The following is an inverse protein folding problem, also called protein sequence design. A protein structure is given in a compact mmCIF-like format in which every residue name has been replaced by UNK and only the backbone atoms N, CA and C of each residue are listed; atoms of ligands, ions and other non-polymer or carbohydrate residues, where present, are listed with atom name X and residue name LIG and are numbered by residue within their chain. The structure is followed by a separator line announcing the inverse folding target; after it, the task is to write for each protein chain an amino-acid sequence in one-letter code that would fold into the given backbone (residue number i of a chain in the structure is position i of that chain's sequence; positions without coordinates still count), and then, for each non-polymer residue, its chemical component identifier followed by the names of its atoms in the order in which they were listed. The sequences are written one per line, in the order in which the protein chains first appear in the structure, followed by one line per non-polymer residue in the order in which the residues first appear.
data_IF_790175380047
#
_entry.id   IF_790175380047
#
_cell.length_a   1.000
_cell.length_b   1.000
_cell.length_c   1.000
_cell.angle_alpha   90.00
_cell.angle_beta   90.00
_cell.angle_gamma   90.00
#
_symmetry.space_group_name_H-M   'P 1'
#
loop_
_entity.id
_entity.type
_entity.pdbx_description
1 polymer ?
#
# COMPACT_ATOMS: atom_id res chain seq x y z
N UNK A 1 59.12 -7.18 57.68
CA UNK A 1 58.93 -6.15 56.01
C UNK A 1 59.39 -7.17 55.04
N UNK A 2 58.46 -8.06 54.70
CA UNK A 2 57.82 -7.92 53.59
C UNK A 2 57.97 -7.59 51.90
N UNK A 3 57.74 -9.36 51.46
CA UNK A 3 57.32 -9.01 49.93
C UNK A 3 57.30 -10.83 49.95
N UNK A 4 55.91 -10.94 49.75
CA UNK A 4 55.38 -11.91 48.66
C UNK A 4 56.13 -13.25 47.45
N UNK A 5 55.28 -14.41 47.70
CA UNK A 5 55.09 -14.83 46.31
C UNK A 5 54.08 -16.15 46.41
N UNK A 6 53.28 -16.71 45.60
CA UNK A 6 52.95 -17.92 45.18
C UNK A 6 51.53 -18.76 45.47
N UNK A 7 51.04 -18.43 44.21
CA UNK A 7 50.35 -19.88 44.14
C UNK A 7 48.48 -20.02 44.72
N UNK A 8 47.60 -20.06 43.37
CA UNK A 8 46.52 -20.72 43.36
C UNK A 8 46.20 -21.83 44.08
N UNK A 9 45.11 -22.68 44.03
CA UNK A 9 43.68 -22.47 43.08
C UNK A 9 42.65 -23.25 43.74
N UNK A 10 40.89 -22.69 43.32
CA UNK A 10 40.03 -22.77 42.87
C UNK A 10 38.98 -23.96 44.03
N UNK A 11 37.65 -23.55 43.98
CA UNK A 11 36.35 -23.75 43.77
C UNK A 11 35.59 -22.97 44.07
N UNK A 12 34.74 -22.53 43.84
CA UNK A 12 33.59 -23.17 42.87
C UNK A 12 32.03 -23.15 43.53
N UNK A 13 31.36 -21.75 42.87
CA UNK A 13 30.07 -21.60 42.85
C UNK A 13 28.96 -20.89 42.08
N UNK A 14 28.61 -22.07 40.94
CA UNK A 14 27.20 -21.85 40.73
C UNK A 14 26.52 -20.22 40.46
N UNK A 15 26.55 -20.16 38.49
CA UNK A 15 25.85 -18.91 38.39
C UNK A 15 24.75 -19.44 37.94
N UNK A 16 23.15 -19.40 38.30
CA UNK A 16 22.30 -19.41 37.87
C UNK A 16 21.47 -18.55 37.42
N UNK A 17 21.75 -18.18 36.31
CA UNK A 17 21.16 -16.81 35.43
C UNK A 17 19.88 -17.73 34.92
N UNK A 18 18.68 -17.97 35.47
CA UNK A 18 17.49 -18.13 35.17
C UNK A 18 16.96 -17.14 34.37
N UNK A 19 16.57 -17.63 32.60
CA UNK A 19 16.07 -16.46 31.91
C UNK A 19 14.40 -16.85 32.45
N UNK A 20 14.02 -15.39 33.08
CA UNK A 20 12.90 -15.27 33.59
C UNK A 20 11.81 -14.62 31.83
N UNK A 21 11.14 -15.45 31.47
CA UNK A 21 9.59 -14.86 30.36
C UNK A 21 9.13 -14.12 31.59
N UNK A 22 9.39 -12.32 30.96
CA UNK A 22 8.89 -11.39 32.02
C UNK A 22 6.83 -11.91 31.10
N UNK A 23 6.06 -11.65 31.96
CA UNK A 23 4.52 -11.80 31.50
C UNK A 23 4.42 -10.19 31.11
N UNK A 24 4.00 -10.06 30.00
CA UNK A 24 3.64 -8.97 29.65
C UNK A 24 2.06 -8.90 30.00
N UNK A 25 1.66 -7.46 30.63
CA UNK A 25 0.52 -7.02 31.48
C UNK A 25 -0.39 -6.09 30.09
N UNK A 26 -1.91 -5.70 30.68
CA UNK A 26 -2.75 -5.14 30.04
C UNK A 26 -1.72 -3.48 29.19
N UNK A 27 -1.28 -3.18 30.37
CA UNK A 27 -0.79 -1.82 29.77
C UNK A 27 0.61 -1.84 28.63
N UNK A 28 1.09 -2.98 28.19
CA UNK A 28 1.96 -3.34 27.12
C UNK A 28 1.51 -3.15 25.64
N UNK A 29 0.02 -3.16 25.67
CA UNK A 29 -1.02 -3.81 24.73
C UNK A 29 -2.10 -2.26 24.86
N UNK A 30 -1.82 -1.69 25.45
CA UNK A 30 -2.93 0.14 25.01
C UNK A 30 -1.93 1.02 24.29
N UNK A 31 -3.36 1.46 23.78
CA UNK A 31 -2.73 2.55 22.53
C UNK A 31 -2.35 3.34 22.57
N UNK A 32 -1.76 4.26 22.78
CA UNK A 32 -0.98 5.49 23.04
C UNK A 32 -2.30 6.87 22.93
N UNK A 33 -2.91 6.42 21.78
CA UNK A 33 -3.78 7.65 20.91
C UNK A 33 -5.17 7.52 22.01
N UNK A 34 -5.86 6.47 21.83
CA UNK A 34 -7.36 6.49 22.69
C UNK A 34 -7.31 5.67 23.86
N UNK A 35 -6.23 5.16 24.15
CA UNK A 35 -5.99 5.07 26.42
C UNK A 35 -6.16 4.14 26.17
N UNK A 36 -6.88 2.50 24.74
CA UNK A 36 -7.94 1.31 25.10
C UNK A 36 -7.10 0.47 24.81
N UNK A 37 -7.24 -0.90 24.93
CA UNK A 37 -6.61 -1.98 24.59
C UNK A 37 -6.56 -2.40 22.64
N UNK A 38 -4.99 -1.93 22.18
CA UNK A 38 -5.26 -2.30 20.84
C UNK A 38 -5.86 -3.08 20.16
N UNK A 39 -6.93 -2.57 19.21
CA UNK A 39 -7.52 -3.52 18.31
C UNK A 39 -6.95 -3.45 17.28
N UNK A 40 -7.23 -3.73 16.02
CA UNK A 40 -6.17 -3.91 14.86
C UNK A 40 -4.82 -3.72 14.61
N UNK A 41 -4.02 -3.99 15.33
CA UNK A 41 -2.51 -3.14 16.12
C UNK A 41 -1.97 -3.47 14.60
N UNK A 42 -1.52 -2.49 14.21
CA UNK A 42 -0.51 -1.62 13.21
C UNK A 42 0.69 -1.29 14.03
N UNK A 43 1.56 -1.99 13.83
CA UNK A 43 3.45 -1.92 14.01
C UNK A 43 3.74 -0.53 12.71
N UNK A 44 4.42 0.37 13.35
CA UNK A 44 4.98 1.86 12.47
C UNK A 44 5.81 1.28 12.05
N UNK A 45 7.01 1.86 11.19
CA UNK A 45 8.02 1.71 10.46
C UNK A 45 9.07 2.03 11.73
N UNK A 46 9.08 2.85 13.10
CA UNK A 46 9.53 2.96 13.78
C UNK A 46 9.50 2.03 15.55
N UNK A 47 8.18 0.74 15.07
CA UNK A 47 7.84 0.29 15.94
C UNK A 47 7.22 0.27 17.41
N UNK A 48 6.61 1.63 16.65
CA UNK A 48 5.55 1.34 17.55
C UNK A 48 4.02 0.75 17.58
N UNK A 49 3.44 0.85 18.21
CA UNK A 49 1.74 -0.07 18.20
C UNK A 49 0.79 0.90 18.35
N UNK A 50 -0.47 0.60 17.26
CA UNK A 50 -1.40 1.56 17.62
C UNK A 50 -2.89 0.59 16.73
N UNK A 51 -4.23 1.16 17.55
CA UNK A 51 -4.72 1.06 16.36
C UNK A 51 -5.20 1.20 14.95
N UNK A 52 -5.15 0.25 14.01
CA UNK A 52 -5.41 0.79 12.84
C UNK A 52 -6.50 2.22 12.87
N UNK A 53 -7.46 2.05 13.39
CA UNK A 53 -8.29 3.65 13.71
C UNK A 53 -7.35 4.97 13.57
N UNK A 54 -6.71 4.71 15.13
CA UNK A 54 -6.16 6.02 15.29
C UNK A 54 -5.63 6.08 14.17
N UNK A 55 -4.50 5.49 13.98
CA UNK A 55 -3.06 5.42 12.58
C UNK A 55 -3.78 5.91 11.40
N UNK A 56 -4.94 5.79 10.71
CA UNK A 56 -5.63 6.13 9.88
C UNK A 56 -5.72 7.83 10.33
N UNK A 57 -6.58 8.09 11.01
CA UNK A 57 -6.90 9.55 11.87
C UNK A 57 -5.15 10.36 12.06
N UNK A 58 -4.47 9.81 12.23
CA UNK A 58 -3.23 10.35 12.58
C UNK A 58 -2.43 11.02 11.14
N UNK A 59 -2.35 9.76 10.30
CA UNK A 59 -1.85 10.00 8.53
C UNK A 59 -2.44 11.64 8.09
N UNK A 60 -4.02 11.16 7.96
CA UNK A 60 -4.66 12.22 7.43
C UNK A 60 -4.38 14.14 7.92
N UNK A 61 -3.98 14.13 9.10
CA UNK A 61 -3.80 15.32 9.44
C UNK A 61 -2.10 15.56 9.38
N UNK A 62 -1.12 14.45 10.07
CA UNK A 62 0.16 14.46 9.84
C UNK A 62 0.87 13.40 9.92
N UNK A 63 1.43 12.84 8.76
CA UNK A 63 2.26 11.80 8.86
C UNK A 63 3.22 11.49 9.32
N UNK A 64 3.40 11.79 11.14
CA UNK A 64 4.02 11.03 11.84
C UNK A 64 3.54 10.28 12.56
N UNK A 65 4.79 9.65 14.07
CA UNK A 65 4.46 8.72 14.59
C UNK A 65 4.00 9.26 16.06
N UNK A 66 3.11 9.05 16.39
CA UNK A 66 2.83 10.16 18.37
C UNK A 66 3.71 9.62 19.05
N UNK A 67 4.63 8.61 18.81
CA UNK A 67 5.72 8.73 20.10
C UNK A 67 6.75 9.19 19.95
N UNK A 68 7.30 8.75 19.13
CA UNK A 68 8.78 9.27 18.89
C UNK A 68 8.81 10.21 17.73
N UNK A 69 8.17 11.05 16.69
CA UNK A 69 7.61 12.01 16.11
C UNK A 69 8.94 11.60 14.20
N UNK A 70 9.02 10.15 14.16
CA UNK A 70 9.10 10.09 12.93
C UNK A 70 8.63 10.13 11.78
N UNK A 71 8.65 10.97 10.93
CA UNK A 71 7.86 10.89 9.55
C UNK A 71 7.77 9.71 9.01
N UNK A 72 6.49 9.16 8.81
CA UNK A 72 6.08 7.97 7.94
C UNK A 72 6.55 8.54 6.47
N UNK A 73 6.93 7.35 5.66
CA UNK A 73 6.98 7.43 4.51
C UNK A 73 5.56 7.58 3.64
N UNK A 74 5.50 8.61 2.53
CA UNK A 74 4.41 8.90 1.87
C UNK A 74 3.69 7.38 1.12
N UNK A 75 4.15 6.50 0.77
CA UNK A 75 4.14 5.28 0.63
C UNK A 75 3.42 4.57 1.88
N UNK A 76 3.88 5.09 2.69
CA UNK A 76 2.99 4.58 4.58
C UNK A 76 1.78 4.10 3.90
N UNK A 77 0.81 2.35 3.72
CA UNK A 77 -0.42 2.15 4.27
C UNK A 77 0.13 1.23 5.65
N UNK A 78 -0.79 1.54 6.42
CA UNK A 78 -1.05 0.76 7.69
C UNK A 78 -1.71 -0.91 7.41
N UNK A 79 -1.11 -1.70 7.67
CA UNK A 79 -1.36 -2.75 7.86
C UNK A 79 -1.36 -3.63 9.22
N UNK A 80 -2.78 -4.19 9.40
CA UNK A 80 -2.91 -4.93 10.57
C UNK A 80 -1.81 -5.89 11.02
N UNK A 81 -1.14 -6.15 11.90
CA UNK A 81 -0.42 -6.88 12.37
C UNK A 81 -1.34 -8.41 13.37
N UNK A 82 -1.37 -9.10 12.54
CA UNK A 82 -2.01 -10.49 12.70
C UNK A 82 -1.69 -11.20 13.73
N UNK A 83 -0.01 -11.39 14.10
CA UNK A 83 0.21 -12.30 15.50
C UNK A 83 -0.12 -11.29 16.57
N UNK A 84 0.54 -10.01 16.98
CA UNK A 84 0.11 -9.12 17.48
C UNK A 84 -1.49 -9.28 18.10
N UNK A 85 -2.16 -9.24 17.30
CA UNK A 85 -3.61 -9.24 17.18
C UNK A 85 -4.05 -10.92 17.79
N UNK A 86 -3.78 -11.75 17.62
CA UNK A 86 -3.89 -13.02 17.75
C UNK A 86 -3.20 -13.39 19.41
N UNK A 87 -2.18 -12.24 19.58
CA UNK A 87 -1.39 -12.54 21.15
C UNK A 87 -2.81 -11.56 22.24
N UNK A 88 -3.38 -10.54 21.92
CA UNK A 88 -3.84 -9.52 22.32
C UNK A 88 -5.29 -10.94 23.18
N UNK A 89 -5.83 -10.65 21.94
CA UNK A 89 -6.93 -11.75 21.35
C UNK A 89 -7.03 -12.74 23.13
N UNK A 90 -6.14 -13.65 22.92
CA UNK A 90 -5.37 -14.70 23.39
C UNK A 90 -5.44 -14.24 24.92
N UNK A 91 -4.47 -13.09 25.46
CA UNK A 91 -4.24 -12.55 26.91
C UNK A 91 -5.14 -11.78 27.22
N UNK A 92 -6.35 -11.41 26.92
CA UNK A 92 -7.03 -10.24 27.12
C UNK A 92 -8.27 -10.54 26.35
N UNK A 93 -9.39 -11.78 26.05
CA UNK A 93 -10.32 -12.01 25.53
C UNK A 93 -11.78 -11.13 25.78
N UNK A 94 -11.95 -10.47 27.23
CA UNK A 94 -13.25 -10.06 27.46
C UNK A 94 -13.06 -8.38 27.14
N UNK A 95 -11.72 -7.80 27.46
CA UNK A 95 -11.24 -6.14 26.66
C UNK A 95 -11.65 -6.24 25.20
N UNK A 96 -10.89 -7.44 24.55
CA UNK A 96 -10.89 -7.21 23.37
C UNK A 96 -11.77 -7.51 22.18
N UNK A 97 -12.86 -8.59 23.21
CA UNK A 97 -13.96 -8.73 22.26
C UNK A 97 -15.12 -7.25 22.46
N UNK A 98 -15.10 -6.55 23.97
CA UNK A 98 -15.52 -5.29 24.29
C UNK A 98 -15.26 -4.25 23.11
N UNK A 99 -13.59 -4.19 22.98
CA UNK A 99 -13.03 -3.43 22.19
C UNK A 99 -13.72 -3.16 20.96
N UNK A 100 -13.62 -4.97 20.20
CA UNK A 100 -13.97 -5.15 19.00
C UNK A 100 -15.86 -4.57 18.34
N UNK A 101 -16.37 -4.84 19.35
CA UNK A 101 -18.02 -4.59 19.34
C UNK A 101 -17.90 -2.73 19.67
N UNK A 102 -17.49 -2.34 20.20
CA UNK A 102 -17.65 -0.63 20.08
C UNK A 102 -16.76 -0.23 18.96
N UNK A 103 -16.12 -0.83 18.32
CA UNK A 103 -15.36 -0.41 16.78
C UNK A 103 -16.23 -0.54 15.78
N UNK A 104 -17.13 -1.69 16.03
CA UNK A 104 -17.61 -2.77 14.53
C UNK A 104 -18.61 -1.59 15.15
N UNK A 105 -19.63 -1.30 16.28
CA UNK A 105 -20.93 -0.31 16.26
C UNK A 105 -20.63 1.14 15.67
N UNK A 106 -19.55 2.16 15.66
CA UNK A 106 -19.07 2.64 14.74
C UNK A 106 -18.21 3.08 13.85
N UNK A 107 -18.59 1.65 12.82
CA UNK A 107 -17.72 1.61 11.85
C UNK A 107 -16.21 1.41 11.78
N UNK A 108 -15.63 1.78 12.73
CA UNK A 108 -14.38 1.44 12.50
C UNK A 108 -13.74 0.35 12.48
N UNK A 109 -14.07 -0.32 12.84
CA UNK A 109 -13.42 -1.99 12.54
C UNK A 109 -13.15 -2.67 11.05
N UNK A 110 -12.59 -2.74 10.70
CA UNK A 110 -11.94 -3.23 9.48
C UNK A 110 -11.99 -5.18 9.09
N UNK A 111 -11.94 -5.48 10.20
CA UNK A 111 -11.37 -6.77 9.87
C UNK A 111 -10.02 -7.37 9.14
N UNK A 112 -10.20 -8.46 8.95
CA UNK A 112 -8.36 -8.95 8.14
C UNK A 112 -8.39 -8.05 6.62
N UNK A 113 -8.89 -7.15 6.48
CA UNK A 113 -9.33 -6.26 5.22
C UNK A 113 -7.81 -5.70 5.10
N UNK A 114 -7.12 -5.77 3.92
CA UNK A 114 -5.75 -5.15 3.17
C UNK A 114 -5.99 -4.10 2.43
N UNK A 115 -5.81 -3.01 2.95
CA UNK A 115 -5.14 -2.07 1.93
C UNK A 115 -4.66 -1.73 1.15
N UNK A 116 -5.01 -1.77 0.11
CA UNK A 116 -3.97 -1.38 -1.26
C UNK A 116 -3.88 -0.05 -1.82
N UNK A 117 -2.64 0.40 -2.07
CA UNK A 117 -2.61 1.92 -2.61
C UNK A 117 -2.29 1.78 -3.81
N UNK A 118 -2.96 2.07 -4.68
CA UNK A 118 -2.91 2.47 -6.24
C UNK A 118 -2.37 4.28 -6.47
N UNK A 119 -1.31 4.31 -7.12
CA UNK A 119 -1.39 5.33 -7.94
C UNK A 119 -2.08 5.17 -9.69
N UNK A 120 -2.37 6.71 -9.67
CA UNK A 120 -2.70 7.05 -10.97
C UNK A 120 -2.19 8.65 -11.22
N UNK A 121 -2.27 8.63 -13.23
CA UNK A 121 -1.82 10.14 -13.30
C UNK A 121 -0.64 9.77 -14.69
N UNK A 122 -0.02 10.69 -15.35
CA UNK A 122 0.67 10.97 -16.09
C UNK A 122 1.69 11.61 -15.94
N UNK A 123 3.05 10.97 -16.68
CA UNK A 123 4.04 11.43 -17.18
C UNK A 123 4.44 11.93 -18.18
N UNK A 124 5.30 13.09 -18.35
CA UNK A 124 5.43 13.79 -19.20
C UNK A 124 6.97 14.29 -19.58
N UNK A 125 7.19 14.53 -20.89
CA UNK A 125 8.52 15.09 -21.36
C UNK A 125 8.43 15.59 -22.87
N UNK A 126 9.24 16.84 -22.63
CA UNK A 126 9.37 17.57 -24.17
C UNK A 126 9.76 16.83 -25.00
N UNK A 127 9.03 16.62 -26.37
CA UNK A 127 9.57 16.12 -27.45
C UNK A 127 10.68 17.14 -28.52
N UNK A 128 11.89 16.39 -28.59
CA UNK A 128 13.01 16.96 -29.20
C UNK A 128 12.57 18.06 -30.42
N UNK A 129 11.86 17.49 -31.24
CA UNK A 129 11.45 18.08 -32.84
C UNK A 129 10.04 17.57 -32.89
N UNK A 130 8.98 18.78 -32.44
CA UNK A 130 7.52 18.39 -32.15
C UNK A 130 7.12 18.89 -33.97
N UNK A 131 6.52 18.51 -34.21
CA UNK A 131 5.63 18.65 -35.29
C UNK A 131 3.91 18.84 -35.21
N UNK A 132 3.66 20.38 -36.09
CA UNK A 132 2.33 21.02 -35.85
C UNK A 132 1.51 19.93 -35.81
N UNK A 133 0.43 20.42 -35.16
CA UNK A 133 -0.78 19.64 -34.72
C UNK A 133 -1.47 19.51 -35.67
N UNK A 134 -2.14 17.94 -36.67
CA UNK A 134 -3.30 18.12 -37.35
C UNK A 134 -4.56 18.45 -37.23
N UNK A 135 -4.77 19.08 -36.07
CA UNK A 135 -5.90 19.78 -35.70
C UNK A 135 -5.41 21.41 -36.20
N UNK A 136 -4.86 21.71 -36.06
CA UNK A 136 -4.24 23.34 -36.09
C UNK A 136 -2.87 23.04 -36.15
N UNK A 137 -2.35 23.86 -37.60
CA UNK A 137 -1.05 24.17 -37.97
C UNK A 137 0.01 25.15 -36.90
N UNK A 138 -1.22 26.03 -36.59
CA UNK A 138 -0.55 26.95 -35.42
C UNK A 138 0.12 26.09 -34.06
N UNK A 139 -0.54 24.98 -33.59
CA UNK A 139 -0.14 24.72 -32.56
C UNK A 139 0.89 23.15 -32.58
N UNK A 140 1.75 22.81 -32.12
CA UNK A 140 2.86 21.95 -31.80
C UNK A 140 2.85 20.98 -31.04
N UNK A 141 3.21 19.77 -31.59
CA UNK A 141 2.90 18.27 -30.65
C UNK A 141 4.23 18.35 -29.84
N UNK A 142 4.60 19.10 -28.75
CA UNK A 142 5.28 19.64 -27.88
C UNK A 142 5.55 18.56 -27.04
N UNK A 143 3.98 17.90 -26.30
CA UNK A 143 4.47 17.50 -25.29
C UNK A 143 4.23 15.30 -25.25
N UNK A 144 5.58 15.05 -25.13
CA UNK A 144 4.65 13.91 -24.59
C UNK A 144 4.45 12.98 -23.54
N UNK A 145 3.45 12.14 -23.59
CA UNK A 145 2.65 11.83 -21.67
C UNK A 145 2.22 10.51 -22.21
N UNK A 146 1.97 9.96 -20.50
CA UNK A 146 1.76 8.31 -20.30
C UNK A 146 1.14 8.53 -19.39
N UNK A 147 -0.09 8.03 -19.66
CA UNK A 147 -1.21 7.89 -18.82
C UNK A 147 -0.88 6.21 -18.18
N UNK A 148 -1.08 5.88 -16.65
CA UNK A 148 -0.90 5.02 -16.06
C UNK A 148 -1.64 4.68 -14.45
N UNK A 149 -1.89 3.31 -14.80
CA UNK A 149 -2.47 2.90 -13.19
C UNK A 149 -1.71 1.88 -12.74
N UNK A 150 -0.92 2.24 -11.38
CA UNK A 150 -0.23 1.09 -10.85
C UNK A 150 0.15 1.09 -9.12
N UNK A 151 0.36 0.05 -8.77
CA UNK A 151 0.45 0.25 -7.47
C UNK A 151 1.59 1.04 -6.50
N UNK A 152 1.07 1.93 -5.69
CA UNK A 152 1.78 2.77 -5.08
C UNK A 152 3.35 2.50 -4.51
N UNK A 153 3.43 1.29 -4.07
CA UNK A 153 4.83 0.79 -2.99
C UNK A 153 4.85 -0.44 -3.79
N UNK A 154 4.94 -0.63 -5.00
CA UNK A 154 5.80 -1.61 -5.55
C UNK A 154 6.39 -1.18 -7.20
N UNK A 155 7.98 -1.57 -6.92
CA UNK A 155 8.89 -1.43 -8.16
C UNK A 155 8.15 -1.76 -9.49
N UNK A 156 7.90 -3.13 -9.42
CA UNK A 156 7.41 -3.87 -10.64
C UNK A 156 5.59 -3.55 -11.23
N UNK A 157 6.02 -2.86 -11.96
CA UNK A 157 5.05 -2.32 -13.14
C UNK A 157 3.27 -3.29 -13.58
N UNK A 158 3.91 -4.37 -13.47
CA UNK A 158 3.56 -5.47 -13.85
C UNK A 158 2.33 -6.06 -12.46
N UNK A 159 2.72 -5.81 -11.73
CA UNK A 159 2.00 -6.62 -10.55
C UNK A 159 0.84 -5.93 -10.10
N UNK A 160 0.61 -4.75 -10.73
CA UNK A 160 -0.81 -3.94 -10.43
C UNK A 160 -1.82 -4.79 -11.65
N UNK A 161 -1.58 -5.78 -12.28
CA UNK A 161 -2.36 -6.48 -13.31
C UNK A 161 -2.67 -8.06 -12.41
N UNK A 162 -2.17 -8.14 -10.75
CA UNK A 162 -3.21 -8.93 -9.82
C UNK A 162 -4.43 -8.39 -9.28
N UNK A 163 -4.50 -7.41 -9.77
CA UNK A 163 -5.40 -6.42 -9.07
C UNK A 163 -6.66 -6.28 -10.20
N UNK A 164 -5.92 -5.46 -11.61
CA UNK A 164 -6.86 -4.73 -12.23
C UNK A 164 -7.03 -6.05 -13.63
N UNK A 165 -8.35 -5.89 -14.43
CA UNK A 165 -9.03 -6.87 -15.29
C UNK A 165 -8.47 -6.08 -16.42
N UNK A 166 -8.74 -4.14 -16.37
CA UNK A 166 -8.27 -4.01 -17.86
C UNK A 166 -8.72 -2.25 -16.76
N UNK A 167 -8.21 -1.22 -17.83
CA UNK A 167 -7.95 0.19 -18.02
C UNK A 167 -8.54 0.72 -19.40
N UNK A 168 -9.76 1.67 -18.85
CA UNK A 168 -10.16 1.79 -20.58
C UNK A 168 -10.07 3.58 -20.22
N UNK A 169 -9.48 4.17 -21.23
CA UNK A 169 -8.90 5.95 -21.18
C UNK A 169 -9.67 6.43 -22.29
N UNK A 170 -10.48 7.51 -22.05
CA UNK A 170 -11.65 8.40 -22.82
C UNK A 170 -10.62 9.58 -22.71
N UNK A 171 -9.84 10.00 -24.48
CA UNK A 171 -9.12 10.93 -24.71
C UNK A 171 -10.22 11.95 -25.17
N UNK A 172 -9.57 13.31 -25.29
CA UNK A 172 -10.04 14.37 -26.14
C UNK A 172 -10.68 13.72 -27.27
N UNK A 173 -11.63 13.96 -28.43
CA UNK A 173 -11.37 13.37 -29.50
C UNK A 173 -10.75 13.87 -30.84
N UNK A 174 -10.11 14.54 -30.40
CA UNK A 174 -8.82 14.69 -31.39
C UNK A 174 -7.87 13.84 -31.59
N UNK A 175 -7.74 12.59 -30.88
CA UNK A 175 -7.40 11.74 -31.02
C UNK A 175 -8.01 10.52 -31.53
N UNK A 176 -7.36 9.79 -32.15
CA UNK A 176 -7.41 8.63 -33.03
C UNK A 176 -6.95 7.58 -32.65
N UNK A 177 -7.50 6.07 -32.10
CA UNK A 177 -8.84 6.35 -31.39
C UNK A 177 -8.91 7.00 -30.27
N UNK A 178 -9.92 7.78 -29.86
CA UNK A 178 -10.01 8.48 -28.61
C UNK A 178 -10.77 7.87 -27.28
N UNK A 179 -11.00 6.24 -27.63
CA UNK A 179 -11.23 5.50 -26.34
C UNK A 179 -10.10 3.95 -26.77
N UNK A 180 -9.47 4.27 -25.68
CA UNK A 180 -8.37 3.03 -25.89
C UNK A 180 -8.76 1.87 -24.32
N UNK A 181 -9.05 0.85 -24.51
CA UNK A 181 -9.39 -0.14 -23.73
C UNK A 181 -6.99 -0.62 -23.59
N UNK A 182 -6.93 -0.93 -22.54
CA UNK A 182 -5.68 -1.52 -22.23
C UNK A 182 -6.28 -2.68 -20.89
N UNK A 183 -6.26 -3.84 -21.97
CA UNK A 183 -6.56 -5.19 -20.82
C UNK A 183 -5.16 -5.86 -20.24
N UNK A 184 -4.05 -5.62 -20.33
CA UNK A 184 -2.56 -6.11 -19.60
C UNK A 184 -1.90 -5.01 -19.16
N UNK A 185 -1.26 -5.61 -18.07
CA UNK A 185 -0.62 -4.84 -17.33
C UNK A 185 0.53 -4.17 -18.25
N UNK A 186 1.65 -3.25 -17.89
CA UNK A 186 1.22 -2.23 -16.71
C UNK A 186 -0.09 -1.26 -17.18
N UNK A 187 -0.66 -1.17 -17.73
CA UNK A 187 -1.87 -0.54 -18.56
C UNK A 187 -1.95 0.90 -18.59
N UNK A 188 -0.62 0.98 -19.57
CA UNK A 188 0.02 2.02 -19.69
C UNK A 188 -0.22 2.78 -21.15
N UNK A 189 -0.92 3.95 -21.25
CA UNK A 189 -0.84 4.60 -23.08
C UNK A 189 -0.09 5.66 -23.04
N UNK A 190 0.79 6.02 -24.36
CA UNK A 190 1.32 6.95 -24.59
C UNK A 190 1.07 7.97 -25.87
N UNK A 191 0.71 9.35 -25.63
CA UNK A 191 0.45 10.10 -26.98
C UNK A 191 1.73 11.04 -27.02
N UNK A 192 1.12 11.87 -27.77
CA UNK A 192 2.05 13.06 -28.25
C UNK A 192 0.66 14.31 -28.42
N UNK A 193 0.82 15.66 -27.26
CA UNK A 193 -0.19 16.59 -27.55
C UNK A 193 0.36 17.42 -27.61
N UNK A 194 -0.38 18.74 -27.67
CA UNK A 194 0.00 20.22 -27.45
C UNK A 194 -1.23 20.80 -25.78
N UNK A 195 -2.24 20.62 -25.78
CA UNK A 195 -3.20 21.27 -25.00
C UNK A 195 -3.01 20.32 -23.85
N UNK A 196 -3.77 21.01 -22.59
CA UNK A 196 -4.45 19.99 -21.36
C UNK A 196 -5.55 19.65 -21.85
N UNK A 197 -6.00 18.63 -21.24
CA UNK A 197 -7.59 18.13 -21.18
C UNK A 197 -7.60 16.95 -20.07
N UNK A 198 -8.98 17.02 -19.71
CA UNK A 198 -9.25 16.02 -18.86
C UNK A 198 -9.55 14.68 -19.12
N UNK A 199 -8.97 13.34 -18.56
CA UNK A 199 -8.99 12.23 -19.07
C UNK A 199 -10.08 11.64 -17.83
N UNK A 200 -10.95 10.73 -18.69
CA UNK A 200 -11.88 10.21 -18.02
C UNK A 200 -11.26 8.89 -17.97
N UNK A 201 -11.43 7.93 -16.96
CA UNK A 201 -10.61 6.70 -16.92
C UNK A 201 -11.28 5.55 -15.85
N UNK A 202 -11.67 4.46 -16.88
CA UNK A 202 -12.84 3.16 -16.53
C UNK A 202 -11.68 2.27 -15.80
N UNK A 203 -11.79 1.98 -14.57
CA UNK A 203 -10.89 0.84 -14.01
C UNK A 203 -11.66 -0.63 -13.61
N UNK A 204 -12.03 -1.76 -14.40
CA UNK A 204 -12.65 -2.30 -14.13
C UNK A 204 -11.27 -3.39 -13.10
N UNK A 205 -11.52 -3.91 -12.19
CA UNK A 205 -11.12 -5.15 -11.32
C UNK A 205 -11.21 -6.18 -11.76
N UNK A 206 -10.48 -7.24 -11.27
CA UNK A 206 -10.52 -8.78 -11.30
C UNK A 206 -11.95 -9.43 -10.47
N UNK A 207 -12.45 -10.03 -10.96
CA UNK A 207 -13.60 -10.77 -10.36
C UNK A 207 -13.05 -10.97 -8.72
N UNK A 208 -11.98 -11.81 -8.33
CA UNK A 208 -11.84 -12.31 -7.10
C UNK A 208 -11.51 -11.38 -5.94
N UNK A 209 -11.40 -9.58 -6.33
CA UNK A 209 -11.07 -8.60 -6.01
C UNK A 209 -12.61 -8.13 -5.05
N UNK A 210 -14.12 -8.33 -6.03
CA UNK A 210 -15.17 -8.31 -5.09
C UNK A 210 -15.43 -6.59 -5.63
N UNK A 211 -14.30 -5.49 -6.27
CA UNK A 211 -14.39 -4.68 -6.49
C UNK A 211 -15.62 -4.35 -7.45
N UNK A 212 -16.38 -3.14 -7.38
CA UNK A 212 -17.28 -2.74 -8.40
C UNK A 212 -16.07 -2.59 -9.62
N UNK A 213 -16.70 -1.49 -10.92
CA UNK A 213 -15.73 -0.95 -11.92
C UNK A 213 -15.80 0.32 -10.96
N UNK A 214 -14.38 1.02 -11.24
CA UNK A 214 -14.42 2.66 -10.50
C UNK A 214 -13.96 3.06 -11.95
N UNK A 215 -14.67 4.76 -11.58
CA UNK A 215 -14.51 5.87 -12.36
C UNK A 215 -13.86 6.89 -12.02
N UNK A 216 -12.19 7.74 -12.53
CA UNK A 216 -11.64 8.47 -12.19
C UNK A 216 -11.10 9.58 -12.99
N UNK A 217 -10.99 10.49 -12.60
CA UNK A 217 -10.72 11.98 -14.06
C UNK A 217 -9.63 12.27 -13.51
N UNK A 218 -8.54 12.63 -14.70
CA UNK A 218 -7.70 13.11 -14.17
C UNK A 218 -7.04 14.50 -15.61
N UNK A 219 -6.83 15.43 -14.95
CA UNK A 219 -6.68 16.38 -15.32
C UNK A 219 -5.05 16.36 -16.22
N UNK A 220 -4.92 16.03 -17.27
CA UNK A 220 -2.82 15.73 -18.03
C UNK A 220 -2.40 17.24 -17.61
N UNK A 221 -1.05 17.31 -16.81
CA UNK A 221 -0.21 17.73 -16.31
C UNK A 221 0.77 17.62 -17.01
N UNK A 222 1.61 18.76 -17.69
CA UNK A 222 3.07 18.89 -18.58
C UNK A 222 3.68 19.60 -17.52
N UNK A 223 3.55 19.73 -16.07
CA UNK A 223 4.12 20.55 -15.56
C UNK A 223 5.58 19.82 -15.12
N UNK A 224 6.71 20.19 -15.01
CA UNK A 224 7.45 19.11 -14.55
C UNK A 224 7.74 17.83 -15.32
N UNK A 225 7.73 16.35 -14.55
CA UNK A 225 7.44 15.26 -15.18
C UNK A 225 6.21 15.03 -15.39
N UNK A 226 4.92 15.67 -14.87
CA UNK A 226 3.77 15.09 -14.95
C UNK A 226 3.34 15.22 -13.66
N UNK A 227 1.71 14.64 -13.37
CA UNK A 227 1.47 14.98 -12.07
C UNK A 227 0.80 13.52 -11.72
N UNK A 228 0.78 13.16 -10.73
CA UNK A 228 0.07 11.77 -9.83
C UNK A 228 -0.89 12.10 -8.37
N UNK A 229 -1.34 11.31 -8.66
CA UNK A 229 -3.14 11.17 -7.79
C UNK A 229 -2.71 9.41 -7.41
N UNK A 230 -3.56 9.44 -6.06
CA UNK A 230 -3.48 7.84 -5.53
C UNK A 230 -4.92 7.38 -4.75
N UNK A 231 -5.13 6.01 -4.88
CA UNK A 231 -6.46 5.85 -4.39
C UNK A 231 -5.97 4.79 -3.24
N UNK A 232 -6.83 4.46 -2.67
CA UNK A 232 -6.62 2.78 -1.74
C UNK A 232 -7.64 2.21 -1.64
N UNK A 233 -8.03 1.00 -2.14
CA UNK A 233 -8.79 0.07 -1.92
C UNK A 233 -8.87 -1.05 -0.84
N UNK A 234 -9.70 -1.66 -0.30
CA UNK A 234 -10.05 -2.51 1.02
C UNK A 234 -10.10 -3.89 0.42
N UNK A 235 -9.54 -5.05 0.24
CA UNK A 235 -9.53 -6.40 -0.02
C UNK A 235 -9.56 -7.17 1.33
N UNK A 236 -10.03 -8.39 0.82
CA UNK A 236 -9.78 -9.67 1.90
C UNK A 236 -8.82 -10.35 1.68
N UNK A 237 -8.40 -10.07 1.06
CA UNK A 237 -6.46 -10.97 0.16
C UNK A 237 -5.84 -10.16 -0.64
N UNK A 238 -4.70 -10.09 -0.46
CA UNK A 238 -3.79 -9.23 -1.00
C UNK A 238 -3.12 -10.69 -2.62
N UNK A 239 -3.95 -11.93 -2.08
CA UNK A 239 -3.77 -12.91 -3.65
C UNK A 239 -4.91 -13.28 -3.96
N UNK A 240 -5.37 -13.80 -5.03
CA UNK A 240 -6.29 -14.48 -5.39
C UNK A 240 -6.37 -15.78 -4.80
N UNK A 241 -7.85 -16.12 -4.72
CA UNK A 241 -8.68 -17.18 -3.80
C UNK A 241 -7.69 -18.61 -4.38
N UNK A 242 -7.10 -19.42 -3.43
CA UNK A 242 -7.30 -20.81 -4.39
C UNK A 242 -8.17 -21.20 -5.36
N UNK A 243 -7.51 -21.79 -6.87
CA UNK A 243 -9.14 -22.12 -7.84
C UNK A 243 -9.32 -21.19 -8.39
N UNK A 244 -9.13 -19.86 -8.25
CA UNK A 244 -9.46 -18.68 -9.08
C UNK A 244 -9.17 -18.98 -10.36
N UNK A 245 -9.67 -18.56 -11.22
CA UNK A 245 -8.87 -18.51 -13.01
C UNK A 245 -7.82 -17.78 -12.87
N UNK A 246 -7.48 -16.91 -12.60
CA UNK A 246 -6.20 -16.20 -11.78
C UNK A 246 -5.11 -17.13 -11.81
N UNK A 247 -5.22 -17.70 -10.89
CA UNK A 247 -4.75 -18.81 -10.47
C UNK A 247 -3.82 -19.68 -10.76
N UNK A 248 -5.63 -20.25 -11.75
CA UNK A 248 -5.04 -21.16 -12.65
C UNK A 248 -4.48 -21.10 -13.67
N UNK A 249 -4.85 -19.69 -14.30
CA UNK A 249 -3.74 -18.92 -15.58
C UNK A 249 -1.74 -18.78 -14.90
N UNK A 250 -2.16 -18.16 -13.88
CA UNK A 250 -0.84 -18.07 -13.77
C UNK A 250 0.16 -19.62 -13.87
N UNK A 251 -0.44 -20.60 -12.75
CA UNK A 251 -0.07 -21.94 -12.76
C UNK A 251 0.09 -22.29 -14.18
N UNK A 252 -0.33 -22.20 -15.20
CA UNK A 252 -0.32 -22.74 -16.34
C UNK A 252 1.06 -22.28 -17.18
N UNK A 253 1.22 -21.14 -17.06
CA UNK A 253 1.80 -19.94 -17.61
C UNK A 253 2.95 -20.47 -17.07
N UNK A 254 3.33 -20.50 -16.01
CA UNK A 254 4.50 -21.05 -15.58
C UNK A 254 5.13 -22.34 -15.56
N UNK A 255 4.35 -23.44 -15.93
CA UNK A 255 4.15 -24.43 -16.35
C UNK A 255 4.94 -24.66 -17.96
N UNK A 256 4.38 -23.20 -18.89
CA UNK A 256 4.84 -23.13 -20.08
C UNK A 256 6.28 -22.58 -20.42
N UNK A 257 6.22 -21.85 -19.33
CA UNK A 257 7.59 -21.31 -19.59
C UNK A 257 8.87 -22.21 -19.24
N UNK A 258 8.64 -23.22 -18.12
CA UNK A 258 9.65 -24.28 -17.49
C UNK A 258 9.75 -25.86 -18.23
N UNK A 259 9.28 -25.44 -19.87
CA UNK A 259 9.37 -26.14 -21.20
C UNK A 259 10.39 -26.00 -22.25
#
# INVERSE_FOLDING_TARGET
MEKKSQTQKAKGTTTSTVTKTEKKGKADFECPVCLEIIAEPVMTPCKHLFCLSCQKQLIQVNATCPMCRRQFDEQFVPKVDLETQQQIEQLFPADFAERKSQLISAGLWRGNKVAIKFSFGNLHEEVKNPKPANSDNTKVNCHRWIMYVALSNEQDKEKVGRFIQSVTYHLHPTFKPSVIKVSEPPFLISRIGWGYFEIHMEIVFKKWTGIAKMELDHMLCFDGKGKQEAFIIELESEEPPAGSEENQLAKRFEKSVNV
#
